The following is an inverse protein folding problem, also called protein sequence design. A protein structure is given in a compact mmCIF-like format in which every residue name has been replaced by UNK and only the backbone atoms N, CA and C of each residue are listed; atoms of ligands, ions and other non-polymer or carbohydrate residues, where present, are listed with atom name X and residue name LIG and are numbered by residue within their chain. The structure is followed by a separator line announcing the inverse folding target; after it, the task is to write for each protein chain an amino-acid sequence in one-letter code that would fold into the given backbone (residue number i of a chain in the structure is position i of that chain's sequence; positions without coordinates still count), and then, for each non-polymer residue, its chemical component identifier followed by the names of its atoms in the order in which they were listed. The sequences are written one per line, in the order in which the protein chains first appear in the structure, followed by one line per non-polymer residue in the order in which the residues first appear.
data_IF_081591287221
#
_entry.id   IF_081591287221
#
_cell.length_a   1.000
_cell.length_b   1.000
_cell.length_c   1.000
_cell.angle_alpha   90.00
_cell.angle_beta   90.00
_cell.angle_gamma   90.00
#
_symmetry.space_group_name_H-M   'P 1'
#
loop_
_entity.id
_entity.type
_entity.pdbx_description
1 polymer ?
#
# COMPACT_ATOMS: atom_id res chain seq x y z
N UNK A 1 22.05 1.70 9.78
CA UNK A 1 22.08 2.77 9.40
C UNK A 1 21.04 3.77 8.70
N UNK A 2 19.92 2.78 8.68
CA UNK A 2 18.90 3.43 7.86
C UNK A 2 18.05 4.05 8.78
N UNK A 3 18.08 4.08 10.20
CA UNK A 3 17.40 4.79 11.03
C UNK A 3 18.06 6.01 11.41
N UNK A 4 19.41 6.16 11.61
CA UNK A 4 19.77 7.25 11.81
C UNK A 4 19.85 8.56 10.93
N UNK A 5 19.63 7.79 9.14
CA UNK A 5 19.37 8.46 7.96
C UNK A 5 17.86 9.15 7.92
N UNK A 6 16.83 8.34 8.53
CA UNK A 6 15.85 9.00 8.46
C UNK A 6 15.62 10.02 9.75
N UNK A 7 16.27 9.70 10.83
CA UNK A 7 15.98 10.66 12.05
C UNK A 7 16.52 12.19 11.52
N UNK A 8 17.60 11.71 11.29
CA UNK A 8 18.11 13.22 10.16
C UNK A 8 17.38 13.82 9.16
N UNK A 9 16.83 13.63 8.61
CA UNK A 9 15.92 13.58 7.15
C UNK A 9 14.61 14.50 7.75
N UNK A 10 14.19 13.87 8.80
CA UNK A 10 12.86 14.55 9.71
C UNK A 10 13.72 15.86 10.83
N UNK A 11 14.58 15.66 11.18
CA UNK A 11 15.37 16.82 11.90
C UNK A 11 15.36 18.22 10.92
N UNK A 12 15.73 18.03 9.36
CA UNK A 12 16.25 18.60 8.34
C UNK A 12 14.75 19.04 8.19
N UNK A 13 14.21 18.48 8.01
CA UNK A 13 12.36 18.94 7.36
C UNK A 13 11.62 19.31 8.41
N UNK A 14 12.09 19.19 9.58
CA UNK A 14 11.25 19.91 11.04
C UNK A 14 11.68 21.45 10.95
N UNK A 15 12.92 21.31 10.84
CA UNK A 15 13.84 22.94 10.95
C UNK A 15 13.20 23.67 9.96
N UNK A 16 13.12 22.99 8.85
CA UNK A 16 12.61 23.81 7.27
C UNK A 16 10.90 24.04 7.57
N UNK A 17 10.02 23.12 8.02
CA UNK A 17 8.88 23.19 8.17
C UNK A 17 9.13 24.31 9.59
N UNK A 18 9.49 24.31 10.31
CA UNK A 18 9.56 25.32 11.95
C UNK A 18 9.61 27.03 11.24
N UNK A 19 10.44 26.96 10.39
CA UNK A 19 10.58 28.49 9.44
C UNK A 19 9.93 28.78 8.57
N UNK A 20 9.36 27.56 8.03
CA UNK A 20 8.30 28.22 6.85
C UNK A 20 6.43 28.53 7.82
N UNK A 21 6.71 27.83 9.14
CA UNK A 21 5.57 27.99 9.52
C UNK A 21 5.57 29.93 10.27
N UNK A 22 6.65 29.58 11.03
CA UNK A 22 7.00 31.14 11.60
C UNK A 22 6.66 32.09 10.44
N UNK A 23 7.29 32.16 9.21
CA UNK A 23 7.28 32.96 7.81
C UNK A 23 5.44 33.49 7.46
N UNK A 24 4.94 32.23 7.45
CA UNK A 24 3.48 32.01 7.23
C UNK A 24 2.55 32.46 8.46
N UNK A 25 2.72 32.25 9.20
CA UNK A 25 1.86 32.91 10.63
C UNK A 25 2.08 34.39 10.53
N UNK A 26 3.59 34.37 10.28
CA UNK A 26 3.71 36.05 10.41
C UNK A 26 2.94 36.90 9.23
N UNK A 27 3.16 36.38 8.07
CA UNK A 27 2.10 37.07 6.81
C UNK A 27 0.74 36.94 7.17
N UNK A 28 0.09 35.86 8.10
CA UNK A 28 -1.34 35.82 8.34
C UNK A 28 -1.49 36.61 9.36
N UNK A 29 -0.83 37.02 10.48
CA UNK A 29 -1.28 37.55 11.56
C UNK A 29 -0.69 39.33 11.39
N UNK A 30 0.26 39.26 10.53
CA UNK A 30 0.63 40.76 10.68
C UNK A 30 -0.95 41.59 9.95
N UNK A 31 -1.62 41.59 9.03
CA UNK A 31 -2.66 41.96 8.47
C UNK A 31 -3.92 42.11 9.67
N UNK A 32 -3.38 41.25 10.23
CA UNK A 32 -4.92 40.61 11.49
C UNK A 32 -4.36 42.08 12.90
N UNK A 33 -3.58 42.09 13.01
CA UNK A 33 -2.88 42.45 13.74
C UNK A 33 -3.04 44.02 14.09
N UNK A 34 -2.83 44.41 12.66
CA UNK A 34 -3.09 46.10 11.69
C UNK A 34 -4.91 46.32 11.51
N UNK A 35 -5.54 45.16 11.65
CA UNK A 35 -6.81 45.28 11.24
C UNK A 35 -7.89 45.63 12.58
N UNK A 36 -7.27 44.98 13.20
CA UNK A 36 -7.56 44.82 15.10
C UNK A 36 -7.48 46.16 15.27
N UNK A 37 -6.41 47.08 15.54
CA UNK A 37 -6.16 48.08 16.03
C UNK A 37 -6.88 49.05 15.25
N UNK A 38 -7.49 49.15 14.35
CA UNK A 38 -8.52 49.82 13.44
C UNK A 38 -9.72 49.97 13.62
N UNK A 39 -10.47 48.99 13.69
CA UNK A 39 -12.12 48.40 13.82
C UNK A 39 -11.83 47.03 13.75
N UNK A 40 -11.95 46.47 15.41
CA UNK A 40 -12.24 44.70 15.49
C UNK A 40 -13.00 44.10 14.79
N UNK A 41 -14.23 44.58 14.23
CA UNK A 41 -15.39 44.14 13.79
C UNK A 41 -15.44 44.25 12.29
N UNK A 42 -14.43 44.24 11.39
CA UNK A 42 -14.52 44.35 10.45
C UNK A 42 -14.07 43.08 9.40
N UNK A 43 -15.06 43.01 8.33
CA UNK A 43 -15.10 41.67 7.44
C UNK A 43 -13.64 41.96 7.01
N UNK A 44 -12.64 42.44 6.98
CA UNK A 44 -11.19 41.98 7.00
C UNK A 44 -11.04 41.44 7.87
N UNK A 45 -10.68 41.30 8.95
CA UNK A 45 -10.29 40.93 10.46
C UNK A 45 -11.30 39.11 10.27
N UNK A 46 -12.62 39.28 10.18
CA UNK A 46 -13.16 37.70 9.57
C UNK A 46 -12.13 37.00 8.54
N UNK A 47 -12.21 37.65 7.61
CA UNK A 47 -11.35 37.15 6.20
C UNK A 47 -10.36 36.55 6.33
N UNK A 48 -9.22 37.47 7.14
CA UNK A 48 -7.93 37.18 7.55
C UNK A 48 -8.04 35.68 8.74
N UNK A 49 -8.76 35.91 9.70
CA UNK A 49 -8.80 34.84 10.71
C UNK A 49 -9.11 33.62 10.36
N UNK A 50 -10.04 33.55 9.26
CA UNK A 50 -10.18 32.17 8.52
C UNK A 50 -9.35 31.78 7.10
N UNK A 51 -8.25 32.75 6.67
CA UNK A 51 -7.48 32.12 5.63
C UNK A 51 -6.55 32.56 6.88
N UNK A 52 -5.97 32.39 7.85
CA UNK A 52 -4.82 31.85 8.71
C UNK A 52 -5.20 30.39 9.32
N UNK A 53 -7.04 30.54 9.81
CA UNK A 53 -7.32 29.15 9.64
C UNK A 53 -6.71 27.94 8.85
N UNK A 54 -7.16 28.30 7.57
CA UNK A 54 -7.27 27.79 6.26
C UNK A 54 -5.50 27.09 5.75
N UNK A 55 -4.71 27.99 5.89
CA UNK A 55 -3.57 27.78 6.43
C UNK A 55 -2.72 26.75 7.50
N UNK A 56 -3.31 27.02 8.52
CA UNK A 56 -2.62 26.42 9.57
C UNK A 56 -3.22 24.96 9.29
N UNK A 57 -4.46 24.78 8.64
CA UNK A 57 -5.02 23.38 8.84
C UNK A 57 -4.37 22.84 7.62
N UNK A 58 -4.05 23.24 6.27
CA UNK A 58 -3.54 23.25 4.99
C UNK A 58 -1.46 23.42 5.47
N UNK A 59 -1.07 23.63 6.52
CA UNK A 59 0.51 23.30 7.08
C UNK A 59 0.37 22.24 7.59
N UNK A 60 -0.37 22.35 8.61
CA UNK A 60 -0.33 20.69 9.49
C UNK A 60 -0.60 19.50 8.88
N UNK A 61 -1.37 19.48 8.08
CA UNK A 61 -1.81 18.34 7.10
C UNK A 61 -0.58 17.60 6.10
N UNK A 62 -0.10 19.00 5.49
CA UNK A 62 1.47 19.35 4.61
C UNK A 62 2.56 18.34 5.67
N UNK A 63 2.60 18.90 6.45
CA UNK A 63 3.57 18.34 7.49
C UNK A 63 3.62 16.70 8.01
N UNK A 64 2.32 16.19 8.58
CA UNK A 64 2.01 15.08 8.39
C UNK A 64 2.42 14.00 7.50
N UNK A 65 2.44 15.09 5.67
CA UNK A 65 2.28 13.95 4.99
C UNK A 65 3.95 14.28 4.26
N UNK A 66 4.92 14.98 4.89
CA UNK A 66 6.24 14.83 5.26
C UNK A 66 7.14 13.75 5.81
N UNK A 67 6.51 13.74 7.16
CA UNK A 67 6.75 12.77 8.21
C UNK A 67 6.38 11.13 7.92
N UNK A 68 5.08 11.20 7.16
CA UNK A 68 4.19 9.81 6.66
C UNK A 68 5.35 9.46 5.39
N UNK A 69 5.45 10.20 4.63
CA UNK A 69 6.33 9.87 3.72
C UNK A 69 7.91 9.21 3.70
N UNK A 70 8.49 10.60 4.31
CA UNK A 70 9.82 10.30 4.95
C UNK A 70 9.59 8.55 5.50
N UNK A 71 8.63 8.04 6.52
CA UNK A 71 8.58 6.74 7.39
C UNK A 71 8.43 6.02 5.83
N UNK A 72 8.12 5.81 5.04
CA UNK A 72 7.24 4.92 3.84
C UNK A 72 8.38 4.95 2.94
N UNK A 73 9.30 6.10 2.78
CA UNK A 73 10.55 5.52 2.04
C UNK A 73 11.40 4.46 2.38
N UNK A 74 11.94 4.83 3.97
CA UNK A 74 12.59 3.71 4.73
C UNK A 74 11.59 2.28 5.71
N UNK A 75 10.60 2.18 5.93
CA UNK A 75 10.15 0.74 6.05
C UNK A 75 9.74 0.23 4.85
N UNK A 76 9.82 0.56 3.56
CA UNK A 76 10.06 -0.56 2.35
C UNK A 76 11.00 -1.01 2.00
N UNK A 77 12.07 -1.00 2.42
CA UNK A 77 13.37 -1.16 1.80
C UNK A 77 13.44 -2.50 2.73
N UNK A 78 13.87 -3.91 1.92
CA UNK A 78 13.87 -5.42 2.39
C UNK A 78 14.76 -5.27 3.47
N UNK A 79 15.57 -4.36 3.85
CA UNK A 79 16.77 -4.85 5.24
C UNK A 79 15.85 -4.13 6.66
N UNK A 80 14.69 -3.43 6.37
CA UNK A 80 13.83 -3.01 7.42
C UNK A 80 12.98 -4.51 7.82
N UNK A 81 13.31 -4.76 9.56
CA UNK A 81 12.65 -5.45 10.26
C UNK A 81 11.79 -4.99 11.07
N UNK A 82 11.62 -3.72 11.40
CA UNK A 82 11.13 -3.10 13.00
C UNK A 82 10.21 -1.64 12.42
N UNK A 83 9.62 -2.03 11.55
CA UNK A 83 8.84 -1.02 10.83
C UNK A 83 8.15 -0.08 12.44
N UNK A 84 7.64 -0.88 12.92
CA UNK A 84 6.85 0.02 14.61
C UNK A 84 7.72 1.16 14.79
N UNK A 85 9.81 0.95 14.84
CA UNK A 85 10.19 1.91 15.91
C UNK A 85 9.96 3.37 14.64
N UNK A 86 9.90 3.12 13.05
CA UNK A 86 10.46 4.01 11.94
C UNK A 86 8.97 4.98 12.57
N UNK A 87 7.83 4.11 12.88
CA UNK A 87 6.59 4.86 12.91
C UNK A 87 6.74 5.61 13.95
N UNK A 88 7.05 5.03 14.97
CA UNK A 88 6.75 5.56 16.24
C UNK A 88 7.72 7.14 16.60
N UNK A 89 9.08 6.82 16.00
CA UNK A 89 10.10 7.76 15.87
C UNK A 89 9.42 8.99 14.80
N UNK A 90 8.85 9.07 13.58
CA UNK A 90 8.00 9.73 13.04
C UNK A 90 7.06 10.23 13.36
N UNK A 91 6.51 9.86 14.54
CA UNK A 91 5.53 10.54 15.82
C UNK A 91 5.63 11.30 16.15
N UNK A 92 7.03 10.95 17.16
CA UNK A 92 7.36 11.79 17.98
C UNK A 92 8.14 13.60 16.95
N UNK A 93 8.44 13.18 15.94
CA UNK A 93 8.88 13.83 14.78
C UNK A 93 7.99 14.91 14.46
N UNK A 94 6.62 13.92 14.03
CA UNK A 94 5.57 15.11 13.77
C UNK A 94 5.15 15.77 15.02
N UNK A 95 4.86 15.53 16.41
CA UNK A 95 4.68 16.14 17.42
C UNK A 95 5.82 16.97 17.97
N UNK A 96 6.92 17.03 17.30
CA UNK A 96 7.93 17.55 18.25
C UNK A 96 8.13 19.41 17.70
N UNK A 97 7.52 20.09 16.72
CA UNK A 97 7.06 21.30 16.19
C UNK A 97 6.03 21.77 17.14
N UNK A 98 5.01 21.30 17.63
CA UNK A 98 3.91 21.55 18.43
C UNK A 98 4.49 21.78 20.07
N UNK A 99 5.47 20.70 20.10
CA UNK A 99 6.19 20.88 21.38
C UNK A 99 7.03 21.95 21.77
N UNK A 100 7.49 22.27 20.82
CA UNK A 100 8.39 23.60 20.93
C UNK A 100 7.63 24.65 20.58
N UNK A 101 7.03 24.84 19.62
CA UNK A 101 5.58 26.22 19.69
C UNK A 101 5.29 26.67 20.99
N UNK A 102 4.64 25.28 21.65
CA UNK A 102 3.93 25.16 22.63
C UNK A 102 4.65 25.81 24.39
N UNK A 103 6.34 25.53 23.81
CA UNK A 103 7.09 25.67 25.12
C UNK A 103 7.73 27.18 24.88
N UNK A 104 7.62 27.68 23.54
CA UNK A 104 8.13 28.92 23.33
C UNK A 104 6.87 30.16 23.71
N UNK A 105 6.00 29.67 23.65
CA UNK A 105 4.59 30.68 23.30
C UNK A 105 4.53 30.38 25.24
N UNK A 106 4.54 29.80 25.85
CA UNK A 106 4.37 30.11 27.62
C UNK A 106 5.75 30.54 28.22
N UNK A 107 6.59 30.68 27.38
CA UNK A 107 7.42 31.23 28.05
C UNK A 107 7.87 33.40 27.99
N UNK A 108 6.55 33.37 27.12
CA UNK A 108 6.24 34.64 27.04
C UNK A 108 4.63 35.54 27.50
N UNK A 109 4.09 34.35 28.25
CA UNK A 109 2.55 34.56 28.71
C UNK A 109 2.11 34.84 30.00
N UNK A 110 1.30 36.24 30.48
CA UNK A 110 0.97 36.45 31.38
C UNK A 110 -0.14 35.15 31.50
N UNK A 111 -0.49 35.13 33.22
CA UNK A 111 -1.36 33.88 34.02
C UNK A 111 -2.80 33.91 33.91
N UNK A 112 -3.63 34.58 32.58
CA UNK A 112 -4.68 34.95 32.64
C UNK A 112 -4.91 34.89 30.99
N UNK A 113 -3.83 34.44 30.66
CA UNK A 113 -3.62 34.16 28.56
C UNK A 113 -3.72 32.32 28.87
N UNK A 114 -2.74 31.95 29.68
CA UNK A 114 -2.30 30.33 29.60
C UNK A 114 -3.53 29.51 29.28
N UNK A 115 -5.14 29.85 29.47
CA UNK A 115 -6.07 28.62 29.55
C UNK A 115 -6.57 28.33 27.73
N UNK A 116 -6.37 30.32 27.14
CA UNK A 116 -6.19 30.00 25.72
C UNK A 116 -5.49 29.91 24.89
N UNK A 117 -4.43 29.74 25.55
CA UNK A 117 -3.38 29.06 24.91
C UNK A 117 -3.38 27.47 24.82
N UNK A 118 -4.07 27.19 25.71
CA UNK A 118 -4.01 25.56 26.01
C UNK A 118 -4.78 24.70 24.80
N UNK A 119 -5.70 26.08 25.10
CA UNK A 119 -6.92 25.14 23.99
C UNK A 119 -6.54 25.32 22.13
N UNK A 120 -5.44 25.88 22.42
CA UNK A 120 -5.18 26.83 20.83
C UNK A 120 -4.29 25.13 20.80
N UNK A 121 -2.99 24.86 21.49
CA UNK A 121 -2.20 23.97 21.35
C UNK A 121 -3.06 22.48 20.82
N UNK A 122 -4.09 22.61 22.16
CA UNK A 122 -4.77 21.13 22.06
C UNK A 122 -4.97 20.76 20.69
N UNK A 123 -5.93 22.02 20.32
CA UNK A 123 -6.40 21.77 18.86
C UNK A 123 -6.11 21.28 17.61
N UNK A 124 -4.08 22.05 17.63
CA UNK A 124 -3.67 21.70 16.75
C UNK A 124 -2.60 20.50 16.22
N UNK A 125 -2.74 20.31 18.30
CA UNK A 125 -2.33 18.52 18.43
C UNK A 125 -3.43 17.69 18.07
N UNK A 126 -4.59 17.69 18.09
CA UNK A 126 -5.59 16.66 17.73
C UNK A 126 -5.49 17.09 16.55
N UNK A 127 -5.82 18.02 15.59
CA UNK A 127 -5.35 18.41 14.18
C UNK A 127 -4.40 17.10 13.51
N UNK A 128 -3.31 17.47 13.93
CA UNK A 128 -2.11 17.08 13.43
C UNK A 128 -2.03 15.27 13.48
N UNK A 129 -2.31 14.90 14.59
CA UNK A 129 -2.12 13.44 15.27
C UNK A 129 -3.32 13.02 14.68
N UNK A 130 -4.87 13.44 13.66
CA UNK A 130 -5.29 13.06 13.03
C UNK A 130 -4.99 13.20 11.58
N UNK A 131 -4.60 14.02 10.86
CA UNK A 131 -3.63 13.83 10.01
C UNK A 131 -2.31 12.99 9.75
N UNK A 132 -2.12 12.60 10.70
CA UNK A 132 -0.58 11.71 10.81
C UNK A 132 -1.22 10.04 10.74
N UNK A 133 -2.49 10.06 11.91
CA UNK A 133 -2.86 8.69 11.30
C UNK A 133 -3.39 8.12 9.79
N UNK A 134 -4.63 9.47 9.48
CA UNK A 134 -4.89 9.25 8.52
C UNK A 134 -4.11 8.78 6.97
N UNK A 135 -3.13 9.73 7.22
CA UNK A 135 -2.08 9.56 5.90
C UNK A 135 -1.25 8.24 6.67
N UNK A 136 -1.10 7.62 7.51
CA UNK A 136 -0.53 6.60 8.08
C UNK A 136 -1.17 4.96 7.19
N UNK A 137 -2.61 5.30 7.52
CA UNK A 137 -3.30 4.55 7.26
C UNK A 137 -4.04 4.44 5.55
N UNK A 138 -3.99 5.80 5.03
CA UNK A 138 -4.62 5.90 3.57
C UNK A 138 -3.31 6.90 3.01
N UNK A 139 -2.33 6.49 2.88
CA UNK A 139 -1.48 7.45 1.94
C UNK A 139 -2.05 7.75 1.25
N UNK A 140 -2.64 7.76 0.18
CA UNK A 140 -2.85 8.15 -0.92
C UNK A 140 -3.73 9.44 -1.00
N UNK A 141 -4.52 9.65 0.13
CA UNK A 141 -5.26 11.01 0.57
C UNK A 141 -4.41 11.99 0.73
N UNK A 142 -3.20 11.61 1.20
CA UNK A 142 -2.25 12.99 1.08
C UNK A 142 -1.47 13.17 -0.33
N UNK A 143 -1.38 11.94 -0.89
CA UNK A 143 -1.19 12.15 -2.66
C UNK A 143 -2.15 13.01 -3.68
N UNK A 144 -3.37 12.76 -3.15
CA UNK A 144 -4.33 13.80 -4.07
C UNK A 144 -4.14 15.02 -3.23
N UNK A 145 -4.08 15.91 -1.93
CA UNK A 145 -4.25 16.70 -1.45
C UNK A 145 -2.82 17.28 -1.57
N UNK A 146 -1.41 16.90 -1.44
CA UNK A 146 -0.36 16.93 -1.66
C UNK A 146 1.19 16.44 -2.25
N UNK A 147 -0.10 16.04 -3.71
CA UNK A 147 1.01 15.38 -4.70
C UNK A 147 2.01 16.52 -5.32
N UNK A 148 1.43 17.68 -5.32
CA UNK A 148 2.84 18.31 -6.04
C UNK A 148 3.77 18.62 -4.73
N UNK A 149 4.08 18.18 -3.91
CA UNK A 149 4.73 18.52 -2.91
C UNK A 149 5.58 16.75 -3.11
N UNK A 150 4.62 16.10 -3.10
CA UNK A 150 5.24 14.59 -2.83
C UNK A 150 6.18 14.29 -4.63
N UNK A 151 5.89 14.72 -5.38
CA UNK A 151 6.43 14.52 -6.77
C UNK A 151 7.66 15.47 -6.75
N UNK A 152 8.29 16.80 -5.94
CA UNK A 152 9.06 17.76 -6.17
C UNK A 152 9.94 16.80 -5.60
N UNK A 153 9.75 15.94 -4.24
CA UNK A 153 10.86 15.32 -3.50
C UNK A 153 11.01 14.11 -4.04
N UNK A 154 10.42 13.13 -5.19
CA UNK A 154 10.13 11.61 -5.23
C UNK A 154 9.73 10.79 -4.19
N UNK A 155 8.57 11.29 -3.16
CA UNK A 155 8.17 10.70 -2.46
C UNK A 155 6.52 9.99 -2.72
N UNK A 156 6.63 10.37 -3.99
CA UNK A 156 5.22 10.06 -4.79
C UNK A 156 5.25 8.35 -5.02
N UNK A 157 6.14 7.99 -4.99
CA UNK A 157 6.13 6.48 -5.59
C UNK A 157 5.62 5.65 -4.45
N UNK A 158 6.20 6.59 -3.15
CA UNK A 158 5.74 5.77 -1.84
C UNK A 158 4.08 6.09 -1.00
N UNK A 159 3.68 6.76 -1.76
CA UNK A 159 2.37 6.97 -1.45
C UNK A 159 0.79 7.16 -2.27
N UNK A 160 1.89 6.45 -3.81
CA UNK A 160 0.48 6.01 -4.46
C UNK A 160 0.23 4.14 -3.81
N UNK A 161 0.28 4.05 -2.89
CA UNK A 161 0.70 2.35 -2.54
C UNK A 161 -0.72 1.69 -2.72
N UNK A 162 -1.76 2.78 -2.56
CA UNK A 162 -3.04 1.71 -2.71
C UNK A 162 -3.43 1.58 -3.78
N UNK A 163 -2.96 2.23 -4.92
CA UNK A 163 -3.51 2.38 -6.15
C UNK A 163 -2.77 0.57 -6.70
N UNK A 164 -3.04 -0.49 -6.30
CA UNK A 164 -3.81 -1.40 -6.70
C UNK A 164 -4.25 -1.53 -8.10
N UNK A 165 -3.80 -1.41 -9.14
CA UNK A 165 -5.25 -1.46 -10.21
C UNK A 165 -6.12 -2.46 -9.91
N UNK A 166 -7.63 -2.14 -9.67
CA UNK A 166 -8.15 -2.53 -9.21
C UNK A 166 -8.68 -3.66 -10.17
N UNK A 167 -8.15 -3.78 -11.38
CA UNK A 167 -8.40 -5.40 -12.55
C UNK A 167 -6.81 -5.95 -12.38
N UNK A 168 -6.21 -5.63 -11.87
CA UNK A 168 -4.62 -6.61 -11.75
C UNK A 168 -5.06 -7.38 -10.26
N UNK A 169 -5.79 -7.37 -9.38
CA UNK A 169 -5.21 -8.02 -8.30
C UNK A 169 -6.33 -9.37 -8.26
N UNK A 170 -7.27 -9.43 -9.14
CA UNK A 170 -8.08 -10.38 -9.41
C UNK A 170 -7.42 -11.12 -9.92
N UNK A 171 -6.90 -11.32 -11.16
CA UNK A 171 -5.95 -12.01 -12.17
C UNK A 171 -5.21 -12.62 -11.47
N UNK A 172 -4.52 -12.01 -10.42
CA UNK A 172 -3.59 -12.52 -9.59
C UNK A 172 -4.20 -13.40 -8.97
N UNK A 173 -4.86 -13.47 -8.05
CA UNK A 173 -5.76 -14.08 -7.04
C UNK A 173 -6.12 -15.57 -7.83
N UNK A 174 -6.81 -15.34 -9.13
CA UNK A 174 -7.53 -16.42 -9.95
C UNK A 174 -6.31 -17.10 -10.48
N UNK A 175 -5.13 -16.63 -10.55
CA UNK A 175 -4.21 -17.87 -10.65
C UNK A 175 -3.81 -18.32 -9.91
N UNK A 176 -3.14 -17.89 -8.54
CA UNK A 176 -2.85 -18.56 -7.35
C UNK A 176 -3.73 -19.70 -7.13
N UNK A 177 -5.19 -19.16 -7.56
CA UNK A 177 -5.96 -20.07 -7.22
C UNK A 177 -6.32 -21.16 -7.85
N UNK A 178 -6.10 -21.10 -9.61
CA UNK A 178 -5.94 -22.18 -9.93
C UNK A 178 -4.84 -23.28 -10.06
N UNK A 179 -3.57 -22.45 -9.88
CA UNK A 179 -2.69 -22.99 -9.40
C UNK A 179 -2.61 -24.48 -8.36
N UNK A 180 -3.02 -23.90 -7.21
CA UNK A 180 -3.73 -24.08 -5.76
C UNK A 180 -4.45 -25.21 -5.90
N UNK A 181 -5.63 -25.47 -6.44
CA UNK A 181 -6.68 -26.32 -7.03
C UNK A 181 -5.65 -27.57 -8.05
N UNK A 182 -5.03 -27.36 -9.11
CA UNK A 182 -3.97 -28.38 -9.51
C UNK A 182 -3.12 -29.16 -8.65
N UNK A 183 -2.29 -28.37 -7.84
CA UNK A 183 -1.49 -28.92 -6.81
C UNK A 183 -2.47 -30.08 -5.98
N UNK A 184 -3.85 -29.83 -5.70
CA UNK A 184 -4.62 -30.36 -4.47
C UNK A 184 -5.26 -31.53 -5.38
N UNK A 185 -5.37 -31.37 -6.88
CA UNK A 185 -6.12 -32.17 -7.65
C UNK A 185 -4.75 -33.59 -8.19
N UNK A 186 -3.77 -32.76 -8.06
CA UNK A 186 -2.14 -33.63 -8.49
C UNK A 186 -2.28 -34.97 -7.48
N UNK A 187 -2.28 -33.98 -5.81
CA UNK A 187 -1.96 -34.77 -4.75
C UNK A 187 -3.09 -35.93 -4.86
N UNK A 188 -4.33 -35.80 -4.93
CA UNK A 188 -5.59 -36.63 -4.63
C UNK A 188 -5.68 -37.74 -5.65
N UNK A 189 -4.96 -37.36 -7.03
CA UNK A 189 -4.47 -38.32 -8.01
C UNK A 189 -3.58 -39.49 -7.87
N UNK A 190 -2.46 -38.72 -7.29
CA UNK A 190 -1.22 -39.74 -6.44
C UNK A 190 -1.56 -40.77 -5.46
N UNK A 191 -2.81 -40.06 -4.62
CA UNK A 191 -3.00 -41.27 -3.98
C UNK A 191 -4.17 -42.44 -4.56
N UNK A 192 -4.82 -41.75 -5.55
CA UNK A 192 -6.08 -43.17 -5.97
C UNK A 192 -5.58 -44.54 -6.01
N UNK A 193 -4.46 -44.68 -6.61
CA UNK A 193 -4.00 -45.76 -6.75
C UNK A 193 -4.21 -47.05 -5.59
N UNK A 194 -3.72 -46.35 -4.10
CA UNK A 194 -3.39 -46.72 -3.26
C UNK A 194 -5.00 -46.77 -1.86
N UNK A 195 -5.75 -45.46 -2.56
CA UNK A 195 -6.52 -45.31 -1.26
C UNK A 195 -7.77 -46.31 -1.57
N UNK A 196 -8.13 -46.45 -0.28
CA UNK A 196 -9.57 -47.12 -0.27
C UNK A 196 -10.68 -46.56 -0.59
N UNK A 197 -10.92 -45.42 -1.13
CA UNK A 197 -11.78 -44.72 -1.64
C UNK A 197 -11.14 -43.93 -3.14
N UNK A 198 -11.02 -45.05 -3.83
CA UNK A 198 -10.43 -44.31 -4.97
C UNK A 198 -11.05 -43.53 -5.94
N UNK A 199 -12.59 -44.05 -6.17
CA UNK A 199 -13.95 -43.73 -7.01
C UNK A 199 -13.94 -41.52 -6.43
N UNK A 200 -13.96 -42.02 -4.80
CA UNK A 200 -14.35 -40.80 -4.47
C UNK A 200 -13.38 -39.48 -4.71
N UNK A 201 -12.07 -40.08 -4.45
CA UNK A 201 -10.70 -39.65 -4.34
C UNK A 201 -10.71 -38.50 -6.02
N UNK A 202 -11.00 -39.77 -7.15
CA UNK A 202 -11.20 -39.32 -8.15
C UNK A 202 -12.14 -38.19 -8.77
N UNK A 203 -13.30 -38.50 -7.85
CA UNK A 203 -14.62 -37.40 -7.99
C UNK A 203 -13.94 -35.77 -7.19
N UNK A 204 -13.27 -35.70 -6.44
CA UNK A 204 -12.45 -34.81 -5.91
C UNK A 204 -11.42 -34.07 -6.52
N UNK A 205 -10.65 -34.93 -7.46
CA UNK A 205 -9.93 -34.57 -8.09
C UNK A 205 -9.89 -33.92 -9.47
N UNK A 206 -11.20 -34.19 -9.50
CA UNK A 206 -12.24 -33.59 -11.40
C UNK A 206 -12.52 -32.60 -10.52
N UNK A 207 -13.22 -32.19 -9.40
CA UNK A 207 -13.90 -31.16 -8.89
C UNK A 207 -12.91 -29.87 -8.77
N UNK A 208 -11.62 -30.40 -8.70
CA UNK A 208 -10.30 -29.39 -8.86
C UNK A 208 -9.78 -29.07 -9.96
N UNK A 209 -9.63 -29.63 -10.70
CA UNK A 209 -9.44 -29.75 -12.03
C UNK A 209 -10.42 -28.37 -12.69
N UNK A 210 -11.92 -28.80 -12.47
CA UNK A 210 -12.84 -27.77 -12.92
C UNK A 210 -12.76 -26.40 -11.94
N UNK A 211 -12.35 -26.39 -10.93
CA UNK A 211 -12.12 -25.05 -10.08
C UNK A 211 -11.13 -24.10 -10.57
N UNK A 212 -9.65 -25.14 -11.13
CA UNK A 212 -8.77 -24.98 -11.65
C UNK A 212 -8.97 -24.01 -12.95
N UNK A 213 -9.93 -24.59 -13.57
CA UNK A 213 -10.03 -24.33 -15.58
C UNK A 213 -10.62 -22.90 -15.08
N UNK A 214 -12.07 -22.93 -13.95
CA UNK A 214 -12.96 -21.71 -13.85
C UNK A 214 -11.99 -20.62 -13.48
N UNK A 215 -11.18 -20.81 -12.03
CA UNK A 215 -10.18 -19.65 -12.13
C UNK A 215 -9.33 -19.40 -13.19
N UNK A 216 -8.63 -19.66 -14.14
CA UNK A 216 -8.01 -19.60 -14.92
C UNK A 216 -8.30 -18.91 -16.16
N UNK A 217 -9.52 -19.47 -16.67
CA UNK A 217 -9.97 -18.37 -17.72
C UNK A 217 -10.55 -17.04 -17.19
N UNK A 218 -10.51 -16.87 -16.06
CA UNK A 218 -10.71 -15.32 -15.53
C UNK A 218 -9.51 -14.59 -15.65
N UNK A 219 -8.36 -14.97 -15.72
CA UNK A 219 -7.25 -14.45 -15.64
C UNK A 219 -6.88 -13.60 -17.43
N UNK A 220 -6.96 -12.45 -16.97
CA UNK A 220 -6.64 -11.92 -18.43
C UNK A 220 -5.07 -11.74 -18.98
N UNK A 221 -5.02 -12.26 -20.39
CA UNK A 221 -3.55 -12.50 -20.32
C UNK A 221 -2.33 -11.67 -20.67
N UNK A 222 -2.88 -10.47 -20.99
CA UNK A 222 -1.87 -8.81 -21.22
C UNK A 222 -1.74 -8.58 -19.51
N UNK A 223 -3.03 -8.67 -19.08
CA UNK A 223 -2.45 -8.18 -17.39
C UNK A 223 -1.45 -8.99 -16.78
N UNK A 224 -1.47 -10.38 -16.92
CA UNK A 224 -0.40 -10.98 -16.49
C UNK A 224 1.01 -10.70 -17.29
N UNK A 225 0.86 -10.84 -18.33
CA UNK A 225 2.11 -10.31 -19.00
C UNK A 225 2.67 -8.89 -19.00
N UNK A 226 1.81 -7.91 -18.47
CA UNK A 226 2.58 -6.98 -17.73
C UNK A 226 2.96 -7.06 -16.55
N UNK A 227 2.75 -7.73 -16.17
CA UNK A 227 3.27 -8.42 -14.38
C UNK A 227 4.78 -8.86 -14.90
N UNK A 228 4.47 -9.47 -15.70
CA UNK A 228 5.92 -10.71 -15.81
C UNK A 228 6.06 -11.16 -17.26
N UNK A 229 6.99 -10.99 -17.90
CA UNK A 229 6.71 -11.52 -19.69
C UNK A 229 6.55 -13.43 -19.55
N UNK A 230 5.40 -13.01 -20.58
CA UNK A 230 4.97 -13.89 -20.95
C UNK A 230 4.39 -15.11 -19.63
N UNK A 231 3.92 -14.22 -19.03
CA UNK A 231 3.26 -15.05 -17.68
C UNK A 231 1.85 -15.73 -17.90
N UNK A 232 1.15 -14.61 -19.17
CA UNK A 232 0.11 -14.90 -19.33
C UNK A 232 0.02 -15.72 -20.46
N UNK A 233 0.52 -15.18 -21.43
CA UNK A 233 0.41 -16.07 -22.39
C UNK A 233 0.90 -17.65 -22.06
N UNK A 234 2.00 -18.16 -20.72
CA UNK A 234 2.01 -19.46 -20.80
C UNK A 234 1.08 -20.44 -20.03
N UNK A 235 0.09 -18.82 -19.26
CA UNK A 235 -0.79 -19.27 -18.30
C UNK A 235 -2.20 -19.79 -19.38
N UNK A 236 -2.50 -19.73 -20.49
CA UNK A 236 -3.37 -19.78 -21.41
C UNK A 236 -3.55 -20.95 -21.89
N UNK A 237 -1.63 -20.40 -23.15
CA UNK A 237 -1.51 -22.04 -24.29
C UNK A 237 -1.44 -23.19 -23.34
N UNK A 238 -0.57 -23.50 -21.92
CA UNK A 238 -0.60 -24.63 -21.84
C UNK A 238 -1.57 -25.04 -20.39
N UNK A 239 -1.60 -23.84 -19.27
CA UNK A 239 -2.11 -24.28 -18.18
C UNK A 239 -4.26 -24.78 -18.61
N UNK A 240 -4.17 -23.18 -19.28
CA UNK A 240 -5.63 -23.27 -19.73
C UNK A 240 -5.91 -24.42 -20.43
N UNK A 241 -5.42 -24.53 -21.66
CA UNK A 241 -5.59 -25.51 -22.39
C UNK A 241 -5.35 -27.05 -22.12
N UNK A 242 -4.45 -27.39 -20.85
CA UNK A 242 -4.22 -28.42 -19.83
C UNK A 242 -5.82 -29.11 -19.44
N UNK A 243 -6.11 -27.83 -19.01
CA UNK A 243 -7.85 -28.26 -18.00
C UNK A 243 -8.35 -28.32 -19.08
N UNK A 244 -8.61 -27.58 -19.82
CA UNK A 244 -9.93 -27.77 -21.04
C UNK A 244 -9.77 -29.22 -21.60
N UNK A 245 -8.47 -29.77 -22.06
CA UNK A 245 -8.23 -31.46 -22.40
C UNK A 245 -8.51 -32.52 -21.09
N UNK A 246 -8.15 -31.86 -20.13
CA UNK A 246 -8.35 -33.15 -18.98
C UNK A 246 -10.09 -33.01 -18.69
N UNK A 247 -10.65 -31.59 -18.21
CA UNK A 247 -12.22 -31.69 -18.46
C UNK A 247 -13.04 -32.43 -19.45
N UNK A 248 -12.59 -32.39 -20.68
CA UNK A 248 -12.90 -33.19 -21.53
C UNK A 248 -12.58 -34.69 -21.60
N UNK A 249 -11.18 -35.25 -21.19
CA UNK A 249 -10.91 -36.48 -21.77
C UNK A 249 -11.49 -37.19 -20.08
N UNK A 250 -12.00 -36.95 -19.12
CA UNK A 250 -12.61 -37.25 -17.82
C UNK A 250 -13.78 -37.69 -18.02
N UNK A 251 -14.45 -37.52 -19.18
CA UNK A 251 -15.91 -37.76 -19.30
C UNK A 251 -15.93 -39.42 -20.03
N UNK A 252 -16.61 -40.30 -19.24
CA UNK A 252 -16.49 -41.60 -20.11
C UNK A 252 -17.38 -41.28 -21.24
N UNK A 253 -16.44 -42.31 -22.42
CA UNK A 253 -15.52 -43.13 -21.56
C UNK A 253 -13.78 -42.13 -22.15
N UNK A 254 -13.12 -42.53 -20.96
CA UNK A 254 -12.02 -41.52 -20.62
C UNK A 254 -10.91 -41.65 -22.06
N UNK A 255 -10.58 -40.54 -22.04
CA UNK A 255 -9.89 -40.85 -23.70
C UNK A 255 -8.71 -40.42 -23.42
N UNK A 256 -7.69 -41.20 -23.26
CA UNK A 256 -6.21 -41.93 -22.84
C UNK A 256 -5.62 -40.79 -23.43
N UNK A 257 -5.54 -40.42 -24.95
CA UNK A 257 -4.68 -39.62 -26.04
C UNK A 257 -4.91 -38.27 -25.24
N UNK A 258 -6.28 -37.55 -25.33
CA UNK A 258 -6.31 -36.23 -24.66
C UNK A 258 -5.13 -36.02 -23.58
N UNK A 259 -5.40 -37.02 -22.27
CA UNK A 259 -5.05 -37.35 -21.17
C UNK A 259 -3.29 -36.77 -20.96
N UNK A 260 -2.42 -37.91 -22.23
CA UNK A 260 -1.44 -37.56 -22.24
C UNK A 260 -1.15 -36.25 -23.50
N UNK A 261 -1.91 -35.96 -24.32
CA UNK A 261 -1.70 -34.33 -24.62
C UNK A 261 -1.82 -33.44 -23.21
N UNK A 262 -2.55 -33.44 -22.38
CA UNK A 262 -2.90 -32.54 -21.37
C UNK A 262 -1.57 -32.51 -20.36
N UNK A 263 -1.28 -33.90 -20.01
CA UNK A 263 0.28 -33.96 -19.70
C UNK A 263 1.39 -33.56 -19.95
N UNK A 264 1.61 -33.44 -20.95
CA UNK A 264 2.70 -32.64 -22.01
C UNK A 264 2.75 -31.32 -21.83
N UNK A 265 1.45 -30.31 -22.17
CA UNK A 265 1.53 -28.95 -21.59
C UNK A 265 1.38 -28.94 -20.12
N UNK A 266 0.92 -29.53 -19.37
CA UNK A 266 1.30 -29.14 -17.56
C UNK A 266 2.69 -29.05 -17.29
N UNK A 267 2.94 -30.53 -17.89
CA UNK A 267 4.63 -30.39 -18.21
C UNK A 267 5.80 -29.45 -18.58
N UNK A 268 5.56 -28.89 -19.72
CA UNK A 268 5.88 -27.24 -20.07
C UNK A 268 5.16 -26.33 -19.40
N UNK A 269 4.64 -26.16 -18.86
CA UNK A 269 3.68 -24.77 -17.69
C UNK A 269 4.74 -25.09 -16.62
N UNK A 270 5.05 -26.12 -15.71
CA UNK A 270 6.04 -26.56 -14.57
C UNK A 270 7.48 -26.03 -15.02
N UNK A 271 7.56 -26.99 -16.12
CA UNK A 271 9.08 -26.47 -15.97
C UNK A 271 9.50 -24.51 -16.58
N UNK A 272 8.53 -24.15 -17.13
CA UNK A 272 8.42 -22.47 -16.89
C UNK A 272 8.49 -22.14 -15.35
N UNK A 273 7.46 -22.71 -15.43
CA UNK A 273 6.95 -21.97 -13.78
C UNK A 273 8.04 -21.87 -12.79
N UNK A 274 8.51 -23.67 -12.89
CA UNK A 274 10.24 -23.61 -11.94
C UNK A 274 10.91 -22.47 -12.09
N UNK A 275 11.30 -22.36 -13.38
CA UNK A 275 12.53 -21.28 -13.89
C UNK A 275 12.06 -19.97 -13.25
N UNK A 276 10.75 -19.42 -13.52
CA UNK A 276 10.00 -17.84 -13.12
C UNK A 276 9.61 -17.55 -12.07
N UNK A 277 9.79 -18.93 -11.27
CA UNK A 277 8.65 -18.33 -10.23
C UNK A 277 9.17 -17.19 -9.00
N UNK A 278 10.09 -17.55 -9.07
CA UNK A 278 10.83 -16.18 -8.00
C UNK A 278 11.15 -14.91 -7.98
N UNK A 279 11.45 -14.61 -9.75
CA UNK A 279 11.40 -13.74 -10.13
C UNK A 279 9.90 -12.91 -10.95
N UNK A 280 8.81 -13.93 -10.92
CA UNK A 280 6.58 -13.59 -10.65
C UNK A 280 6.81 -13.10 -9.26
N UNK A 281 7.09 -13.70 -8.08
CA UNK A 281 6.93 -13.47 -6.91
C UNK A 281 7.62 -11.90 -6.60
N UNK A 282 9.05 -11.73 -7.18
CA UNK A 282 9.84 -10.58 -6.74
C UNK A 282 9.22 -9.21 -7.99
N UNK A 283 8.59 -9.34 -8.96
CA UNK A 283 7.87 -8.76 -9.90
C UNK A 283 6.57 -8.44 -9.43
N UNK A 284 5.77 -9.00 -9.15
CA UNK A 284 4.49 -9.51 -8.15
C UNK A 284 4.97 -8.38 -6.74
N UNK A 285 5.69 -8.53 -5.83
CA UNK A 285 6.15 -8.03 -4.37
C UNK A 285 6.41 -6.14 -5.16
N UNK A 286 7.36 -6.49 -6.04
CA UNK A 286 7.48 -5.06 -6.67
C UNK A 286 6.53 -3.89 -7.50
N UNK A 287 5.58 -4.59 -7.89
CA UNK A 287 4.64 -3.39 -8.36
C UNK A 287 3.45 -3.40 -7.20
N UNK A 288 3.33 -4.37 -6.61
CA UNK A 288 2.15 -4.75 -5.32
C UNK A 288 3.31 -4.96 -3.88
N UNK A 289 3.84 -3.75 -3.72
CA UNK A 289 4.65 -4.75 -2.27
C UNK A 289 3.39 -5.08 -0.93
N UNK A 290 2.15 -4.53 -1.43
CA UNK A 290 0.83 -5.25 -0.30
C UNK A 290 0.32 -6.17 -0.26
N UNK A 291 0.68 -7.37 -1.19
CA UNK A 291 0.57 -8.33 -1.92
C UNK A 291 1.34 -9.15 -1.08
N UNK A 292 1.06 -9.87 0.22
CA UNK A 292 2.23 -10.90 0.48
C UNK A 292 1.90 -12.31 -0.16
N UNK A 293 2.63 -12.66 -1.00
CA UNK A 293 2.60 -13.93 -1.56
C UNK A 293 3.25 -14.19 -0.61
N UNK A 294 4.55 -14.46 -0.31
CA UNK A 294 5.60 -14.98 1.01
C UNK A 294 4.37 -15.79 1.92
N UNK A 295 2.95 -15.42 1.90
CA UNK A 295 2.25 -16.33 3.41
C UNK A 295 1.35 -17.29 2.82
N UNK A 296 1.21 -17.25 1.47
CA UNK A 296 0.06 -17.92 0.77
C UNK A 296 0.35 -19.53 0.47
N UNK A 297 1.89 -19.43 -0.29
CA UNK A 297 2.16 -20.57 -0.41
C UNK A 297 3.50 -21.26 0.77
N UNK A 298 2.95 -21.60 1.85
CA UNK A 298 3.99 -22.00 2.92
C UNK A 298 3.53 -24.00 1.86
N UNK A 299 4.11 -24.40 1.25
CA UNK A 299 4.43 -25.85 1.08
C UNK A 299 6.06 -26.09 1.41
#
# INVERSE_FOLDING_TARGET
MNFLTMNFQLLISGLLGTFLLSAGIALCIIPISMSVKKNPNSKLFVFFTLLTGCFQFYFWGLWATVCVSIIYSFINKPDVTWDWVYWLSGFMWCMSIIARLHSSEQAHIDDLDKKNQSRGACLYTLLLISFFITFSIKPHWSYNTYGWYLNATNYSQYMKRDQININDKPNIEHFFTAYASVIQASSLLHGVSTSPSQEQDFAKAQIQFNNAYKSIAQCDENVLNELYPNWGTQSKENLENALALINTAIKKPINEKMLGEADILILKFDNWLKINWTNILISINHKYPEYPVKRKLKH
#
